data_IF_750911166999
#
_entry.id   IF_750911166999
#
_cell.length_a   1.000
_cell.length_b   1.000
_cell.length_c   1.000
_cell.angle_alpha   90.00
_cell.angle_beta   90.00
_cell.angle_gamma   90.00
#
_symmetry.space_group_name_H-M   'P 1'
#
loop_
_entity.id
_entity.type
_entity.pdbx_description
1 polymer ?
#
# COMPACT_ATOMS: atom_id res chain seq x y z
N UNK A 1 1.42 -20.61 1.83
CA UNK A 1 1.76 -18.65 1.10
C UNK A 1 0.74 -18.36 0.96
N UNK A 2 0.05 -17.21 1.78
CA UNK A 2 -1.06 -16.42 1.13
C UNK A 2 -1.05 -16.12 0.04
N UNK A 3 -2.49 -16.90 -0.70
CA UNK A 3 -2.52 -16.24 -2.07
C UNK A 3 -2.95 -14.97 -2.82
N UNK A 4 -2.85 -14.79 -3.90
CA UNK A 4 -3.61 -13.59 -4.46
C UNK A 4 -5.24 -13.59 -4.67
N UNK A 5 -6.09 -12.80 -4.69
CA UNK A 5 -7.28 -13.16 -4.99
C UNK A 5 -7.73 -13.37 -6.18
N UNK A 6 -8.58 -13.55 -6.54
CA UNK A 6 -9.07 -14.20 -7.92
C UNK A 6 -10.52 -13.17 -8.17
N UNK A 7 -10.84 -13.62 -9.23
CA UNK A 7 -12.63 -12.50 -9.24
C UNK A 7 -12.47 -11.22 -10.30
N UNK A 8 -13.47 -10.75 -10.62
CA UNK A 8 -13.42 -9.43 -11.31
C UNK A 8 -12.86 -8.36 -10.82
N UNK A 9 -12.92 -8.13 -9.59
CA UNK A 9 -12.55 -6.62 -8.82
C UNK A 9 -11.11 -7.04 -8.49
N UNK A 10 -10.35 -7.72 -8.23
CA UNK A 10 -8.97 -8.27 -8.07
C UNK A 10 -8.24 -8.21 -9.82
N UNK A 11 -9.01 -8.62 -11.07
CA UNK A 11 -8.31 -9.02 -12.29
C UNK A 11 -8.76 -7.10 -12.92
N UNK A 12 -9.73 -6.45 -12.40
CA UNK A 12 -10.10 -5.11 -12.46
C UNK A 12 -8.91 -4.04 -11.77
N UNK A 13 -8.52 -4.29 -10.27
CA UNK A 13 -7.38 -3.56 -9.50
C UNK A 13 -5.92 -4.28 -10.13
N UNK A 14 -5.83 -5.14 -10.63
CA UNK A 14 -4.50 -5.42 -11.33
C UNK A 14 -4.59 -4.18 -12.53
N UNK A 15 -5.34 -4.73 -13.29
CA UNK A 15 -4.80 -3.88 -14.57
C UNK A 15 -5.32 -2.25 -14.30
N UNK A 16 -5.89 -1.94 -13.82
CA UNK A 16 -5.65 -0.24 -13.65
C UNK A 16 -4.56 -0.15 -12.36
N UNK A 17 -3.94 -0.89 -12.00
CA UNK A 17 -2.69 -0.26 -11.14
C UNK A 17 -1.45 -0.83 -12.50
N UNK A 18 -1.60 -1.72 -13.07
CA UNK A 18 -0.59 -2.09 -14.07
C UNK A 18 -0.36 -1.15 -15.42
N UNK A 19 -2.28 -0.16 -15.46
CA UNK A 19 -2.17 1.21 -16.40
C UNK A 19 -1.33 2.78 -16.18
N UNK A 20 -1.37 2.53 -14.43
CA UNK A 20 -1.13 3.47 -14.39
C UNK A 20 0.19 3.79 -13.29
N UNK A 21 0.45 2.54 -12.68
CA UNK A 21 1.76 2.18 -11.93
C UNK A 21 3.04 1.94 -13.15
N UNK A 22 4.16 2.38 -12.38
CA UNK A 22 5.81 1.61 -12.88
C UNK A 22 5.02 0.15 -12.49
N UNK A 23 6.28 -0.88 -12.83
CA UNK A 23 6.33 -2.38 -12.25
C UNK A 23 7.21 -1.65 -11.22
N UNK A 24 7.90 -1.42 -10.58
CA UNK A 24 8.20 -1.12 -9.44
C UNK A 24 7.44 -0.73 -8.17
N UNK A 25 6.37 0.20 -8.30
CA UNK A 25 4.85 0.54 -7.66
C UNK A 25 3.69 -0.43 -7.50
N UNK A 26 3.42 -1.38 -8.83
CA UNK A 26 2.82 -2.11 -8.64
C UNK A 26 3.41 -3.42 -8.03
N UNK A 27 4.53 -3.91 -8.10
CA UNK A 27 5.30 -4.94 -7.12
C UNK A 27 4.99 -4.25 -5.48
N UNK A 28 5.07 -3.19 -5.60
CA UNK A 28 4.94 -2.50 -3.67
C UNK A 28 3.69 -2.96 -3.50
N UNK A 29 2.44 -2.50 -4.32
CA UNK A 29 1.30 -2.88 -4.23
C UNK A 29 0.76 -4.16 -3.69
N UNK A 30 1.65 -5.47 -4.80
CA UNK A 30 1.37 -6.51 -4.64
C UNK A 30 2.31 -7.07 -3.03
N UNK A 31 3.37 -6.54 -2.63
CA UNK A 31 3.96 -7.15 -1.71
C UNK A 31 3.39 -6.14 -0.24
N UNK A 32 2.88 -5.29 -0.54
CA UNK A 32 1.96 -4.94 1.02
C UNK A 32 0.90 -5.39 1.44
N UNK A 33 0.43 -6.04 0.28
CA UNK A 33 -1.22 -7.05 0.42
C UNK A 33 -0.75 -8.30 0.45
N UNK A 34 0.76 -8.86 0.45
CA UNK A 34 0.80 -10.30 0.93
C UNK A 34 1.63 -10.24 2.19
N UNK A 35 2.07 -8.90 2.33
CA UNK A 35 3.21 -8.60 4.05
C UNK A 35 2.11 -8.36 4.59
N UNK A 36 0.69 -7.55 4.61
CA UNK A 36 -0.31 -8.02 5.49
C UNK A 36 -1.40 -8.42 5.68
N UNK A 37 -1.04 -9.59 4.27
CA UNK A 37 -2.07 -10.66 4.80
C UNK A 37 -1.57 -12.15 5.68
N UNK A 38 -0.32 -11.90 5.06
CA UNK A 38 0.19 -12.87 5.72
C UNK A 38 0.91 -12.87 7.29
N UNK A 39 0.74 -11.77 7.58
CA UNK A 39 0.53 -11.09 9.15
C UNK A 39 -0.84 -11.37 10.06
N UNK A 40 -1.67 -10.44 9.17
CA UNK A 40 -3.22 -11.23 10.31
C UNK A 40 -3.31 -13.25 10.07
N UNK A 41 -2.88 -13.39 8.63
CA UNK A 41 -3.23 -14.86 9.05
C UNK A 41 -1.96 -15.64 10.02
N UNK A 42 -0.76 -15.35 10.60
CA UNK A 42 -0.31 -15.52 11.29
C UNK A 42 -0.77 -15.26 12.75
N UNK A 43 -1.38 -14.19 13.07
CA UNK A 43 -2.40 -13.71 14.29
C UNK A 43 -3.60 -13.98 14.35
N UNK A 44 -3.74 -14.99 13.29
CA UNK A 44 -5.33 -15.66 13.08
C UNK A 44 -6.87 -14.34 13.57
N UNK A 45 -6.24 -13.52 12.60
CA UNK A 45 -7.22 -12.40 11.91
C UNK A 45 -7.92 -12.76 10.29
N UNK A 46 -9.65 -12.63 11.13
CA UNK A 46 -10.40 -12.76 9.90
C UNK A 46 -10.47 -11.11 9.04
N UNK A 47 -10.44 -11.54 7.42
CA UNK A 47 -10.53 -10.19 6.94
C UNK A 47 -11.25 -10.63 5.39
N UNK A 48 -11.97 -9.83 4.91
CA UNK A 48 -12.05 -9.54 4.08
C UNK A 48 -11.03 -9.49 2.47
N UNK A 49 -10.51 -10.65 1.67
CA UNK A 49 -9.67 -10.63 1.51
C UNK A 49 -9.68 -9.70 -0.15
N UNK A 50 -10.99 -9.68 -0.99
CA UNK A 50 -10.67 -8.78 -1.79
C UNK A 50 -10.96 -7.47 -1.60
N UNK A 51 -12.16 -7.06 -0.50
CA UNK A 51 -11.46 -5.31 -0.36
C UNK A 51 -10.14 -5.43 0.13
N UNK A 52 -8.96 -5.91 0.87
CA UNK A 52 -8.33 -5.69 1.33
C UNK A 52 -6.83 -5.44 0.25
N UNK A 53 -6.85 -6.72 -0.63
CA UNK A 53 -6.30 -6.51 -2.07
C UNK A 53 -6.98 -5.10 -3.04
N UNK A 54 -8.02 -5.32 -3.55
CA UNK A 54 -8.32 -3.80 -3.92
C UNK A 54 -7.81 -2.39 -3.27
N UNK A 55 -7.77 -2.57 -1.77
CA UNK A 55 -7.21 -1.12 -1.44
C UNK A 55 -5.75 -1.30 -1.67
N UNK A 56 -5.08 -2.60 -1.79
CA UNK A 56 -3.87 -2.47 -1.45
C UNK A 56 -3.36 -1.96 -2.83
N UNK A 57 -4.00 -2.61 -4.18
CA UNK A 57 -3.26 -2.15 -5.53
C UNK A 57 -3.96 -0.89 -5.80
N UNK A 58 -4.41 0.25 -4.62
CA UNK A 58 -4.86 1.72 -5.44
C UNK A 58 -4.23 2.46 -4.75
N UNK A 59 -3.76 2.04 -2.90
CA UNK A 59 -3.26 2.93 -2.33
C UNK A 59 -2.25 3.65 -2.54
N UNK A 60 -1.60 3.83 -3.22
CA UNK A 60 -0.44 4.82 -3.52
C UNK A 60 -0.81 5.27 -5.13
N UNK A 61 -1.93 4.51 -5.96
CA UNK A 61 -2.11 5.46 -7.32
C UNK A 61 -2.36 6.84 -7.67
N UNK A 62 -2.26 7.98 -6.44
CA UNK A 62 -2.63 9.29 -6.04
C UNK A 62 -1.43 9.46 -6.12
N UNK A 63 -0.34 8.48 -6.12
CA UNK A 63 1.12 9.27 -6.20
C UNK A 63 1.86 9.77 -7.66
N UNK A 64 0.57 9.21 -8.58
CA UNK A 64 1.34 9.17 -10.15
C UNK A 64 0.17 10.30 -10.56
N UNK A 65 0.85 10.82 -11.62
CA UNK A 65 0.50 12.25 -12.33
C UNK A 65 -0.84 12.62 -12.49
N UNK A 66 -1.81 11.14 -13.32
CA UNK A 66 -3.10 11.54 -13.86
C UNK A 66 -3.80 11.72 -12.10
N UNK A 67 -3.61 10.91 -11.20
CA UNK A 67 -4.19 11.35 -10.00
C UNK A 67 -3.82 12.24 -8.34
N UNK A 68 -2.50 12.63 -9.05
CA UNK A 68 -2.34 13.29 -7.91
C UNK A 68 -3.17 14.59 -7.49
N UNK A 69 -3.62 14.81 -6.66
CA UNK A 69 -4.19 16.21 -6.71
C UNK A 69 -3.42 17.38 -5.99
N UNK A 70 -3.72 18.46 -6.38
CA UNK A 70 -2.86 20.00 -6.85
C UNK A 70 -2.76 19.97 -5.32
N UNK A 71 -3.72 19.61 -4.25
CA UNK A 71 -4.21 20.71 -3.14
C UNK A 71 -4.39 19.22 -1.88
N UNK A 72 -4.86 17.97 -2.53
CA UNK A 72 -5.33 16.99 -1.07
C UNK A 72 -4.34 16.12 -1.26
N UNK A 73 -3.96 15.42 0.27
CA UNK A 73 -2.86 14.59 0.18
C UNK A 73 -2.91 13.61 -0.55
N UNK A 74 -2.11 12.48 -1.04
CA UNK A 74 -1.97 11.68 -1.98
C UNK A 74 -3.24 10.44 -1.50
N UNK A 75 -2.88 10.15 0.57
CA UNK A 75 -3.89 9.11 0.59
C UNK A 75 -5.91 9.35 0.62
N UNK A 76 -5.65 10.94 0.74
CA UNK A 76 -7.06 11.30 0.67
C UNK A 76 -7.30 11.36 -1.18
N UNK A 77 -6.68 11.71 -1.94
CA UNK A 77 -6.54 11.86 -3.48
C UNK A 77 -7.03 10.19 -3.87
N UNK A 78 -6.94 9.16 -2.98
CA UNK A 78 -6.43 7.73 -3.45
C UNK A 78 -7.60 6.91 -3.02
N UNK A 79 -8.13 7.76 -1.99
CA UNK A 79 -9.67 7.40 -1.19
C UNK A 79 -10.81 7.97 -2.16
N UNK A 80 -10.27 9.00 -2.71
CA UNK A 80 -11.41 8.97 -3.88
C UNK A 80 -11.50 8.33 -4.99
N UNK A 81 -10.10 8.20 -5.86
CA UNK A 81 -10.00 7.18 -6.68
C UNK A 81 -11.09 5.76 -6.23
N UNK A 82 -10.55 5.51 -5.28
CA UNK A 82 -10.73 4.09 -5.02
C UNK A 82 -12.55 4.32 -4.90
N UNK A 83 -12.87 4.81 -4.52
CA UNK A 83 -14.64 5.08 -3.89
C UNK A 83 -15.47 4.97 -5.77
N UNK A 84 -14.52 5.88 -6.89
CA UNK A 84 -15.02 6.05 -7.81
C UNK A 84 -14.65 4.05 -8.58
N UNK A 85 -13.58 3.66 -8.58
CA UNK A 85 -13.14 2.50 -9.24
C UNK A 85 -14.06 1.51 -8.65
N UNK A 86 -14.47 1.69 -7.26
CA UNK A 86 -15.35 0.38 -6.46
C UNK A 86 -17.23 1.07 -7.14
N UNK A 87 -17.45 2.03 -7.35
CA UNK A 87 -18.79 2.27 -7.81
C UNK A 87 -19.04 1.71 -9.26
N UNK A 88 -17.71 1.63 -10.33
CA UNK A 88 -17.98 1.73 -11.36
C UNK A 88 -17.69 -0.84 -11.31
N UNK A 89 -17.36 -0.88 -10.29
CA UNK A 89 -17.38 -2.47 -10.24
C UNK A 89 -18.90 -2.51 -9.27
N UNK A 90 -19.91 -1.64 -9.22
CA UNK A 90 -20.94 -1.65 -8.26
C UNK A 90 -20.98 -2.16 -7.39
N UNK A 91 -20.05 -1.82 -6.44
CA UNK A 91 -19.45 -2.06 -5.19
C UNK A 91 -20.84 -1.21 -3.85
N UNK A 92 -21.55 -2.05 -3.18
CA UNK A 92 -22.45 -0.85 -2.23
C UNK A 92 -21.74 -0.15 -1.04
N UNK A 93 -22.17 1.05 -0.98
CA UNK A 93 -21.69 2.44 -0.68
C UNK A 93 -20.58 2.43 0.46
N UNK A 94 -21.18 1.20 1.78
CA UNK A 94 -20.58 1.00 2.70
C UNK A 94 -18.81 0.10 2.39
N UNK A 95 -19.06 -0.06 1.06
CA UNK A 95 -18.01 -1.24 1.20
C UNK A 95 -16.85 -0.27 0.55
N UNK A 96 -17.75 0.53 -0.16
CA UNK A 96 -16.80 1.76 -1.02
C UNK A 96 -15.96 2.96 -0.48
N UNK A 97 -16.75 3.32 1.01
CA UNK A 97 -16.26 3.74 1.82
C UNK A 97 -15.14 3.16 2.26
N UNK A 98 -15.32 2.04 2.75
CA UNK A 98 -14.39 0.93 3.24
C UNK A 98 -12.97 1.00 2.47
N UNK A 99 -13.07 0.57 1.64
CA UNK A 99 -11.73 1.26 0.50
C UNK A 99 -11.06 2.55 0.89
N UNK A 100 -11.50 3.34 0.92
CA UNK A 100 -11.38 4.67 0.76
C UNK A 100 -10.80 4.51 2.05
N UNK A 101 -11.26 4.39 3.35
CA UNK A 101 -10.79 4.55 4.76
C UNK A 101 -9.55 4.08 5.13
N UNK A 102 -9.25 2.64 4.45
CA UNK A 102 -8.38 1.70 4.72
C UNK A 102 -7.20 2.55 3.86
N UNK A 103 -7.44 3.01 2.35
CA UNK A 103 -6.48 4.29 1.67
C UNK A 103 -6.24 4.88 2.71
N UNK A 104 -6.75 5.74 3.54
CA UNK A 104 -6.72 6.78 3.77
C UNK A 104 -5.63 6.52 5.30
N UNK A 105 -6.37 5.85 6.02
CA UNK A 105 -5.48 5.04 7.16
C UNK A 105 -3.96 4.43 6.81
N UNK A 106 -4.00 4.11 5.83
CA UNK A 106 -2.66 3.31 5.68
C UNK A 106 -1.03 4.51 5.89
N UNK A 107 -1.37 5.83 5.91
CA UNK A 107 -0.73 6.64 6.17
C UNK A 107 -0.01 6.72 7.84
N UNK A 108 -1.19 6.45 8.80
CA UNK A 108 -1.11 6.17 10.37
C UNK A 108 -0.47 5.57 11.01
N UNK A 109 0.02 4.74 12.25
CA UNK A 109 0.43 3.74 12.53
C UNK A 109 -0.47 4.09 14.13
N UNK A 110 -1.75 4.31 14.04
CA UNK A 110 -2.35 4.59 15.72
C UNK A 110 -3.39 3.43 15.52
N UNK A 111 -3.51 2.60 14.35
CA UNK A 111 -4.65 1.55 14.54
C UNK A 111 -4.44 0.27 14.85
N UNK A 112 -5.44 0.29 15.85
CA UNK A 112 -5.38 -1.07 16.47
C UNK A 112 -6.31 -2.18 15.79
N UNK A 113 -4.97 -3.77 16.03
CA UNK A 113 -6.10 -4.81 14.81
C UNK A 113 -7.45 -4.83 15.63
N UNK A 114 -7.70 -4.88 16.77
CA UNK A 114 -8.90 -5.28 17.41
C UNK A 114 -10.18 -4.41 17.24
N UNK A 115 -9.54 -3.30 16.64
CA UNK A 115 -10.37 -1.97 16.27
C UNK A 115 -10.84 -2.28 14.53
N UNK A 116 -9.89 -2.43 14.06
CA UNK A 116 -9.73 -2.38 12.14
C UNK A 116 -8.47 -2.93 11.74
N UNK A 117 -8.69 -4.66 11.64
CA UNK A 117 -7.84 -5.04 11.23
C UNK A 117 -7.24 -4.91 9.81
N UNK A 118 -8.20 -4.44 8.86
CA UNK A 118 -7.63 -4.20 7.50
C UNK A 118 -7.05 -3.05 7.13
N UNK A 119 -6.94 -1.98 8.05
CA UNK A 119 -6.76 -0.77 8.10
C UNK A 119 -5.27 -1.50 8.87
N UNK A 120 -5.05 -2.00 9.95
CA UNK A 120 -3.49 -2.62 10.26
C UNK A 120 -3.12 -3.23 9.43
N UNK A 121 -3.35 -4.39 8.28
CA UNK A 121 -3.25 -4.73 7.87
C UNK A 121 -2.27 -4.16 6.54
N UNK A 122 -2.92 -2.75 6.24
CA UNK A 122 -2.07 -2.12 5.37
C UNK A 122 -1.10 -0.98 5.57
N UNK A 123 -1.24 -0.61 7.48
CA UNK A 123 -0.13 -0.05 7.73
C UNK A 123 1.40 -0.86 8.03
N UNK A 124 0.81 -2.38 8.19
CA UNK A 124 1.91 -3.22 8.12
C UNK A 124 2.86 -3.63 7.06
N UNK A 125 2.18 -3.85 5.78
CA UNK A 125 2.72 -4.11 4.64
C UNK A 125 3.19 -3.02 4.06
N UNK A 126 2.87 -2.14 3.58
CA UNK A 126 3.39 -0.95 3.88
C UNK A 126 4.46 -0.67 4.41
N UNK A 127 4.53 -0.27 5.73
CA UNK A 127 5.33 -0.52 6.29
C UNK A 127 6.94 -1.29 6.41
N UNK A 128 6.64 -2.79 6.19
CA UNK A 128 7.43 -3.39 6.07
C UNK A 128 8.13 -3.36 4.83
N UNK A 129 7.50 -2.83 3.35
CA UNK A 129 8.08 -3.42 2.05
C UNK A 129 8.82 -1.49 2.05
N UNK A 130 7.79 -0.61 1.87
CA UNK A 130 9.07 1.29 2.31
C UNK A 130 9.82 0.99 3.28
N UNK A 131 9.83 0.67 4.34
CA UNK A 131 10.71 1.43 5.52
C UNK A 131 11.45 0.34 5.93
N UNK A 132 11.29 -1.08 6.13
CA UNK A 132 11.82 -2.18 6.16
C UNK A 132 11.08 -2.30 8.03
N UNK A 133 10.30 -1.48 8.65
CA UNK A 133 9.89 -1.86 9.86
C UNK A 133 8.94 -3.09 10.02
N UNK A 134 9.36 -4.22 11.29
CA UNK A 134 9.05 -5.31 11.24
C UNK A 134 8.92 -6.60 10.32
N UNK A 135 9.63 -6.10 9.77
CA UNK A 135 10.40 -7.28 7.89
C UNK A 135 10.64 -8.56 9.13
N UNK A 136 10.91 -8.00 9.93
CA UNK A 136 12.33 -9.49 11.12
C UNK A 136 11.34 -10.42 11.47
N UNK A 137 9.81 -10.31 11.33
CA UNK A 137 8.36 -10.55 12.08
C UNK A 137 8.14 -11.67 11.05
N UNK A 138 9.04 -11.56 9.61
CA UNK A 138 8.41 -12.45 8.64
C UNK A 138 9.44 -13.67 8.03
N UNK A 139 8.83 -14.96 7.80
CA UNK A 139 9.68 -15.78 7.75
C UNK A 139 10.87 -15.34 6.52
N UNK A 140 12.63 -15.39 6.69
CA UNK A 140 12.88 -15.61 5.95
C UNK A 140 12.63 -15.96 3.88
N UNK A 141 12.84 -16.91 4.00
CA UNK A 141 12.28 -17.87 3.05
C UNK A 141 10.84 -17.00 2.05
N UNK A 142 9.90 -16.69 3.11
CA UNK A 142 8.87 -15.88 2.34
C UNK A 142 8.94 -14.72 1.98
N UNK A 143 10.32 -13.69 3.15
CA UNK A 143 10.68 -12.71 1.54
C UNK A 143 11.47 -12.66 0.86
N UNK A 144 11.82 -13.89 0.96
CA UNK A 144 12.82 -14.03 -0.58
C UNK A 144 12.07 -14.68 -1.86
N UNK A 145 11.01 -15.54 -1.67
CA UNK A 145 10.40 -15.72 -2.38
C UNK A 145 9.60 -14.43 -2.89
N UNK A 146 8.98 -13.60 -2.08
CA UNK A 146 8.48 -12.36 -2.44
C UNK A 146 8.83 -11.64 -3.02
N UNK A 147 10.49 -11.34 -3.07
CA UNK A 147 10.96 -10.02 -3.54
C UNK A 147 11.51 -10.90 -5.03
N UNK A 148 11.67 -12.19 -5.18
CA UNK A 148 12.07 -12.78 -6.46
C UNK A 148 10.80 -12.58 -7.23
N UNK A 149 9.96 -13.03 -6.64
CA UNK A 149 8.72 -12.82 -7.68
C UNK A 149 8.05 -11.57 -8.08
N UNK A 150 7.82 -10.66 -7.05
CA UNK A 150 7.82 -9.41 -7.00
C UNK A 150 9.21 -8.46 -6.86
N UNK A 151 9.61 -8.24 -7.29
CA UNK A 151 11.22 -7.50 -7.13
C UNK A 151 10.70 -5.77 -7.40
N UNK A 152 11.97 -5.74 -6.50
CA UNK A 152 11.72 -4.22 -5.91
C UNK A 152 12.47 -3.10 -6.83
N UNK A 153 13.39 -3.87 -8.10
CA UNK A 153 13.57 -2.52 -9.18
C UNK A 153 13.71 -1.40 -9.09
N UNK A 154 14.52 -1.12 -7.74
CA UNK A 154 15.23 0.74 -7.63
C UNK A 154 13.82 1.22 -6.69
N UNK A 155 13.13 0.59 -6.27
CA UNK A 155 11.71 1.18 -5.56
C UNK A 155 11.96 2.18 -4.44
N UNK A 156 13.35 2.04 -3.75
CA UNK A 156 13.28 2.54 -2.43
C UNK A 156 13.32 4.54 -2.73
N UNK A 157 14.41 4.21 -3.85
CA UNK A 157 14.63 5.80 -4.31
C UNK A 157 13.77 6.68 -4.98
N UNK A 158 13.18 5.81 -5.81
CA UNK A 158 11.82 6.26 -6.56
C UNK A 158 10.93 6.68 -5.75
N UNK A 159 10.21 6.09 -4.68
CA UNK A 159 9.55 6.15 -3.64
C UNK A 159 10.36 6.92 -2.92
N UNK A 160 10.97 7.40 -2.36
CA UNK A 160 11.43 8.53 -1.46
C UNK A 160 11.46 9.92 -2.04
N UNK A 161 11.39 9.91 -3.72
CA UNK A 161 11.33 11.01 -4.63
C UNK A 161 9.68 11.65 -4.55
N UNK A 162 8.92 10.56 -4.53
CA UNK A 162 7.51 10.62 -4.76
C UNK A 162 7.39 11.41 -3.64
N UNK A 163 7.40 10.92 -2.33
CA UNK A 163 7.33 11.09 -0.86
C UNK A 163 7.88 12.80 -0.98
N UNK A 164 8.63 13.15 -1.37
CA UNK A 164 9.55 14.46 -1.14
C UNK A 164 8.76 15.30 -2.16
N UNK A 165 8.41 15.13 -3.15
CA UNK A 165 7.56 15.75 -4.33
C UNK A 165 6.15 16.13 -3.58
N UNK A 166 5.87 15.14 -3.15
CA UNK A 166 4.29 15.51 -1.77
C UNK A 166 4.33 16.55 -1.23
N UNK A 167 5.60 16.06 -0.21
CA UNK A 167 6.07 17.35 0.74
C UNK A 167 6.79 18.15 0.52
N UNK A 168 6.83 18.79 -1.25
CA UNK A 168 6.71 20.26 -1.25
C UNK A 168 5.75 20.62 -2.17
N UNK A 169 4.71 19.86 -2.60
CA UNK A 169 3.30 20.06 -2.94
C UNK A 169 2.65 20.92 -2.05
N UNK A 170 2.42 19.72 -1.27
CA UNK A 170 1.36 20.01 0.04
C UNK A 170 2.44 19.33 1.27
N UNK A 171 3.02 20.86 1.81
CA UNK A 171 3.24 20.74 2.98
C UNK A 171 2.74 20.36 4.14
N UNK A 172 1.58 19.87 4.31
CA UNK A 172 0.86 19.46 5.51
C UNK A 172 0.47 18.01 5.79
N UNK A 173 0.97 17.65 4.64
CA UNK A 173 0.48 16.30 4.19
C UNK A 173 1.24 14.96 5.31
N UNK A 174 0.83 13.89 5.57
CA UNK A 174 1.45 13.04 6.02
C UNK A 174 3.06 12.20 5.57
N UNK A 175 2.92 12.38 4.39
CA UNK A 175 4.04 12.28 3.51
C UNK A 175 5.14 13.91 3.93
N UNK A 176 4.97 14.74 4.32
CA UNK A 176 5.79 15.42 4.62
C UNK A 176 6.24 15.88 6.06
N UNK A 177 5.40 15.26 6.93
CA UNK A 177 6.04 14.54 8.14
C UNK A 177 6.97 13.72 8.02
N UNK A 178 6.70 12.38 7.29
CA UNK A 178 7.76 11.17 7.19
C UNK A 178 9.09 11.86 6.63
N UNK A 179 9.01 12.71 5.50
CA UNK A 179 10.43 13.00 4.93
C UNK A 179 11.56 14.22 6.04
N UNK A 180 10.65 14.59 6.97
CA UNK A 180 11.65 15.42 7.94
C UNK A 180 12.12 14.64 9.13
N UNK A 181 12.22 13.25 9.13
CA UNK A 181 12.94 12.21 10.23
C UNK A 181 13.71 11.08 9.28
N UNK A 182 14.35 9.98 10.06
CA UNK A 182 14.57 9.20 9.05
C UNK A 182 14.18 8.16 8.01
N UNK A 183 12.93 8.10 7.84
CA UNK A 183 12.59 7.49 7.43
C UNK A 183 13.08 7.49 6.10
N UNK A 184 13.67 8.65 5.19
CA UNK A 184 14.00 8.21 3.80
C UNK A 184 15.19 7.82 3.73
N UNK A 185 16.15 7.52 4.65
CA UNK A 185 17.45 6.35 5.25
C UNK A 185 16.68 5.27 5.64
N UNK A 186 16.09 4.96 6.11
CA UNK A 186 14.96 3.91 6.64
C UNK A 186 14.45 2.99 5.10
N UNK A 187 13.87 3.68 4.54
CA UNK A 187 13.75 3.09 3.16
C UNK A 187 14.73 2.77 2.13
N UNK A 188 15.67 3.30 2.00
CA UNK A 188 16.69 3.31 1.53
C UNK A 188 17.93 2.20 1.83
N UNK A 189 17.64 1.98 3.01
CA UNK A 189 18.37 0.72 3.66
C UNK A 189 17.48 -0.40 4.04
N UNK A 190 16.68 -0.61 3.46
CA UNK A 190 15.44 -1.77 3.55
C UNK A 190 16.31 -2.70 3.35
N UNK A 191 16.29 -3.94 4.37
CA UNK A 191 16.87 -5.04 3.98
C UNK A 191 16.18 -6.08 2.93
N UNK A 192 15.25 -6.07 2.51
CA UNK A 192 14.62 -6.27 1.27
C UNK A 192 15.11 -6.12 0.17
N UNK A 193 16.50 -4.90 -0.21
CA UNK A 193 17.18 -4.31 -1.34
C UNK A 193 18.34 -5.27 -1.22
N UNK A 194 18.80 -6.02 -0.88
CA UNK A 194 20.04 -6.76 -0.15
C UNK A 194 20.05 -7.91 -1.36
N UNK A 195 21.14 -8.02 -1.84
CA UNK A 195 21.61 -8.99 -3.42
C UNK A 195 21.69 -10.49 -2.03
#
# INVERSE_FOLDING_TARGET
MTQLPEGHAAEAARLVCTEYADTALYHHSVRSYLFGAAWAEAAGFEFDRELFFVSAMLHDLALTAPFDSHTLAFEEAGGHLARVFTAGLGWPARRRDRVAELIVLHMRDDVSPQVDVESRMLQVGTSADVSGTGVESFDPAFREALVRDYPRLGFADAFVRLFQDQAVRKPGCAAAELVVGDWAQRTRSNPLDRD
#
